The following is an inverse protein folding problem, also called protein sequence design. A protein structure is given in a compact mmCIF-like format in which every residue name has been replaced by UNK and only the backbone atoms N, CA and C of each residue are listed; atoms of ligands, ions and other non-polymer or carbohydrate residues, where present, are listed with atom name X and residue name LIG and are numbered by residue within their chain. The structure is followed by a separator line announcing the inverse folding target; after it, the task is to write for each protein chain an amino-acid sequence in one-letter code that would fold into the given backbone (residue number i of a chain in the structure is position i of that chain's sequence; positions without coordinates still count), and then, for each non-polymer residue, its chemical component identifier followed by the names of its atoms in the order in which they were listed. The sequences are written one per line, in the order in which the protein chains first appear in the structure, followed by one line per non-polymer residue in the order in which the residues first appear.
data_IF_898891218022
#
_entry.id   IF_898891218022
#
_cell.length_a   1.000
_cell.length_b   1.000
_cell.length_c   1.000
_cell.angle_alpha   90.00
_cell.angle_beta   90.00
_cell.angle_gamma   90.00
#
_symmetry.space_group_name_H-M   'P 1'
#
loop_
_entity.id
_entity.type
_entity.pdbx_description
1 polymer ?
#
# COMPACT_ATOMS: atom_id res chain seq x y z
N UNK A 1 -13.85 -5.25 10.55
CA UNK A 1 -13.08 -4.04 10.27
C UNK A 1 -11.53 -4.83 9.78
N UNK A 2 -11.06 -4.84 10.83
CA UNK A 2 -9.29 -5.55 10.54
C UNK A 2 -9.01 -6.39 10.28
N UNK A 3 -9.58 -8.14 10.36
CA UNK A 3 -9.93 -8.93 9.91
C UNK A 3 -10.09 -8.67 8.15
N UNK A 4 -11.06 -8.37 7.61
CA UNK A 4 -11.09 -8.02 6.49
C UNK A 4 -10.62 -7.04 5.44
N UNK A 5 -10.31 -6.05 6.28
CA UNK A 5 -9.16 -5.28 5.73
C UNK A 5 -7.76 -6.04 5.04
N UNK A 6 -7.48 -7.30 6.28
CA UNK A 6 -6.08 -7.29 6.35
C UNK A 6 -6.24 -8.53 5.46
N UNK A 7 -7.89 -9.44 5.26
CA UNK A 7 -7.89 -10.39 4.04
C UNK A 7 -7.66 -10.13 2.76
N UNK A 8 -8.08 -8.56 2.50
CA UNK A 8 -7.94 -7.63 1.30
C UNK A 8 -7.23 -7.59 0.91
N UNK A 9 -5.91 -7.01 2.00
CA UNK A 9 -4.74 -6.62 1.79
C UNK A 9 -3.75 -8.14 1.30
N UNK A 10 -3.97 -9.49 2.30
CA UNK A 10 -3.21 -10.53 1.68
C UNK A 10 -3.81 -11.05 0.53
N UNK A 11 -4.86 -10.53 -0.19
CA UNK A 11 -5.67 -11.08 -1.64
C UNK A 11 -4.68 -10.48 -2.87
N UNK A 12 -4.78 -8.97 -1.88
CA UNK A 12 -4.42 -8.00 -3.24
C UNK A 12 -2.46 -8.12 -3.41
N UNK A 13 -1.98 -8.99 -2.50
CA UNK A 13 -0.34 -9.63 -2.18
C UNK A 13 -0.10 -10.64 -3.22
N UNK A 14 -1.38 -11.55 -2.65
CA UNK A 14 -1.88 -12.88 -3.46
C UNK A 14 -1.73 -12.95 -5.07
N UNK A 15 -2.12 -11.90 -5.34
CA UNK A 15 -2.42 -11.84 -6.96
C UNK A 15 -2.14 -10.87 -7.58
N UNK A 16 -1.68 -9.80 -6.95
CA UNK A 16 -1.40 -8.45 -7.66
C UNK A 16 -2.59 -7.86 -7.97
N UNK A 17 -2.64 -6.79 -7.91
CA UNK A 17 -3.00 -5.44 -7.96
C UNK A 17 -2.87 -3.99 -8.57
N UNK A 18 -3.55 -3.51 -9.53
CA UNK A 18 -3.41 -2.02 -9.62
C UNK A 18 -3.77 -1.26 -9.16
N UNK A 19 -2.79 0.17 -8.31
CA UNK A 19 -3.85 1.24 -7.58
C UNK A 19 -3.75 2.42 -8.62
N UNK A 20 -4.46 3.32 -8.51
CA UNK A 20 -4.77 4.20 -9.09
C UNK A 20 -5.15 5.43 -8.19
N UNK A 21 -4.24 6.48 -8.28
CA UNK A 21 -4.46 7.52 -7.46
C UNK A 21 -4.88 9.14 -8.20
N UNK A 22 -6.07 9.48 -7.74
CA UNK A 22 -6.49 10.73 -8.19
C UNK A 22 -6.29 11.79 -6.73
N UNK A 23 -5.81 12.85 -7.54
CA UNK A 23 -5.97 13.98 -6.25
C UNK A 23 -7.21 14.61 -5.64
N UNK A 24 -7.04 15.43 -4.29
CA UNK A 24 -8.27 16.10 -3.77
C UNK A 24 -9.25 16.80 -4.51
N UNK A 25 -9.01 17.28 -5.65
CA UNK A 25 -10.01 17.79 -6.95
C UNK A 25 -11.01 16.34 -7.71
N UNK A 26 -10.44 15.12 -7.44
CA UNK A 26 -10.78 13.53 -8.28
C UNK A 26 -9.65 13.69 -9.48
N UNK A 27 -8.78 14.83 -9.95
CA UNK A 27 -8.28 14.36 -11.11
C UNK A 27 -7.20 13.59 -10.80
N UNK A 28 -6.97 12.57 -11.75
CA UNK A 28 -5.91 11.52 -12.28
C UNK A 28 -4.61 11.75 -12.18
N UNK A 29 -3.74 11.58 -11.20
CA UNK A 29 -2.40 11.85 -11.07
C UNK A 29 -2.04 10.47 -11.42
N UNK A 30 -1.82 9.11 -10.75
CA UNK A 30 -1.12 8.51 -11.40
C UNK A 30 -1.89 7.13 -11.22
N UNK A 31 -1.43 5.79 -11.90
CA UNK A 31 -1.61 4.58 -12.09
C UNK A 31 -0.25 3.26 -11.71
N UNK A 32 -0.20 2.63 -11.16
CA UNK A 32 0.60 1.32 -11.38
C UNK A 32 0.56 -0.27 -10.85
N UNK A 33 1.26 -0.80 -11.15
CA UNK A 33 1.37 -2.20 -10.47
C UNK A 33 1.75 -2.07 -9.10
N UNK A 34 0.58 -2.68 -7.87
CA UNK A 34 1.24 -2.65 -6.75
C UNK A 34 1.52 -4.15 -6.41
N UNK A 35 2.96 -3.95 -5.85
CA UNK A 35 3.75 -5.25 -5.48
C UNK A 35 3.43 -5.45 -4.06
N UNK A 36 3.36 -4.83 -3.45
CA UNK A 36 3.13 -4.86 -1.85
C UNK A 36 2.50 -3.63 -1.27
N UNK A 37 1.29 -4.36 -0.77
CA UNK A 37 0.71 -3.54 0.42
C UNK A 37 0.48 -3.92 1.98
N UNK A 38 1.46 -2.73 2.80
CA UNK A 38 1.97 -3.75 4.28
C UNK A 38 1.27 -2.56 4.97
N UNK A 39 0.73 -3.19 6.15
CA UNK A 39 0.07 -2.06 6.99
C UNK A 39 1.16 -2.01 8.33
N UNK A 40 1.78 -0.86 8.53
CA UNK A 40 2.74 -0.51 9.45
C UNK A 40 2.06 -0.37 10.89
N UNK A 41 0.98 0.64 10.85
CA UNK A 41 0.72 0.95 12.45
C UNK A 41 -0.91 1.26 12.18
N UNK A 42 -1.34 1.05 13.34
CA UNK A 42 -2.66 1.31 13.83
C UNK A 42 -2.54 2.36 14.82
N UNK A 43 -3.38 3.37 14.73
CA UNK A 43 -3.09 4.35 16.06
C UNK A 43 -4.18 5.10 15.75
N UNK A 44 -5.11 5.58 16.97
CA UNK A 44 -5.87 6.53 16.94
C UNK A 44 -7.53 6.65 15.82
N UNK A 45 -7.59 5.47 15.33
CA UNK A 45 -8.20 4.92 14.72
C UNK A 45 -7.77 5.18 12.87
N UNK A 46 -6.57 5.34 12.50
CA UNK A 46 -5.76 5.59 11.78
C UNK A 46 -5.20 3.99 11.49
N UNK A 47 -5.17 4.04 10.18
CA UNK A 47 -4.38 2.51 9.68
C UNK A 47 -2.73 3.17 8.58
N UNK A 48 -1.91 3.23 9.12
CA UNK A 48 -0.70 3.30 8.51
C UNK A 48 -0.20 2.53 7.21
N UNK A 49 -0.40 2.28 5.97
CA UNK A 49 0.38 1.45 5.30
C UNK A 49 1.34 2.06 4.24
N UNK A 50 2.12 0.91 4.04
CA UNK A 50 3.60 1.16 2.78
C UNK A 50 2.55 0.84 1.50
N UNK A 51 2.72 1.38 0.80
CA UNK A 51 2.71 0.90 -1.20
C UNK A 51 3.24 1.16 -1.31
N UNK A 52 3.85 0.11 -2.49
CA UNK A 52 4.82 -0.18 -3.33
C UNK A 52 4.46 -0.74 -4.59
N UNK A 53 4.66 0.30 -6.27
CA UNK A 53 5.24 0.40 -6.74
C UNK A 53 5.63 -1.22 -7.29
N UNK A 54 5.47 -2.00 -8.48
CA UNK A 54 6.28 -2.82 -9.23
C UNK A 54 7.00 -2.40 -9.97
N UNK A 55 8.19 -2.97 -9.23
CA UNK A 55 9.82 -2.59 -10.47
C UNK A 55 10.50 -1.31 -9.55
N UNK A 56 11.73 -1.40 -10.70
CA UNK A 56 12.59 -0.27 -10.11
C UNK A 56 12.90 0.36 -11.42
N UNK A 57 12.58 2.03 -11.02
CA UNK A 57 13.00 3.25 -11.99
C UNK A 57 14.32 3.06 -11.72
N UNK A 58 15.12 3.63 -12.47
CA UNK A 58 16.72 4.01 -12.04
C UNK A 58 17.16 3.72 -11.55
N UNK A 59 17.37 2.08 -10.67
CA UNK A 59 17.74 1.52 -9.81
C UNK A 59 17.23 2.04 -7.86
N UNK A 60 16.40 2.94 -8.48
CA UNK A 60 15.44 3.35 -7.37
C UNK A 60 13.46 2.84 -7.18
N UNK A 61 13.37 2.29 -5.71
CA UNK A 61 12.17 1.41 -6.14
C UNK A 61 11.64 2.87 -5.29
N UNK A 62 10.54 3.68 -5.70
CA UNK A 62 9.49 4.51 -5.51
C UNK A 62 8.65 4.15 -4.21
N UNK A 63 8.74 4.50 -3.41
CA UNK A 63 7.78 3.97 -2.29
C UNK A 63 6.81 5.35 -1.56
N UNK A 64 5.36 4.39 -1.73
CA UNK A 64 4.59 5.87 -1.21
C UNK A 64 4.64 5.30 0.35
N UNK A 65 4.80 6.18 1.22
CA UNK A 65 4.03 5.92 2.84
C UNK A 65 2.75 6.88 2.42
N UNK A 66 1.59 6.03 2.83
CA UNK A 66 0.55 6.37 2.61
C UNK A 66 -0.05 6.70 4.18
N UNK A 67 0.13 7.90 4.31
CA UNK A 67 -0.09 8.72 5.55
C UNK A 67 -1.56 8.98 5.71
N UNK A 68 -2.57 8.03 5.57
CA UNK A 68 -4.45 7.79 5.84
C UNK A 68 -4.21 7.85 7.21
N UNK A 69 -4.21 9.29 7.35
CA UNK A 69 -5.95 9.44 8.44
C UNK A 69 -7.09 8.97 7.38
N UNK A 70 -7.21 7.39 7.89
CA UNK A 70 -8.44 6.97 7.29
C UNK A 70 -9.64 7.12 7.34
N UNK A 71 -10.17 8.66 6.57
CA UNK A 71 -11.43 9.03 6.91
C UNK A 71 -12.25 7.78 6.77
N UNK A 72 -12.28 7.16 5.44
CA UNK A 72 -12.76 6.14 4.76
C UNK A 72 -12.28 4.49 4.35
N UNK A 73 -12.50 3.78 4.46
CA UNK A 73 -12.23 2.86 4.20
C UNK A 73 -13.26 1.52 3.61
N UNK A 74 -12.88 1.87 2.24
CA UNK A 74 -13.80 0.63 1.24
C UNK A 74 -13.18 -0.37 1.59
N UNK A 75 -13.41 -2.04 1.83
CA UNK A 75 -12.72 -2.82 1.88
C UNK A 75 -13.86 -3.89 1.61
N UNK A 76 -13.52 -4.50 0.13
CA UNK A 76 -14.51 -6.03 -0.13
C UNK A 76 -13.68 -6.79 -0.81
N UNK A 77 -14.04 -8.06 -0.85
CA UNK A 77 -13.24 -8.99 -1.16
C UNK A 77 -13.60 -9.38 -2.69
N UNK A 78 -14.50 -9.01 -3.11
CA UNK A 78 -14.96 -8.73 -4.44
C UNK A 78 -14.89 -6.98 -5.02
N UNK A 79 -14.96 -7.08 -6.21
CA UNK A 79 -13.33 -7.97 -6.95
C UNK A 79 -12.35 -6.84 -6.63
N UNK A 80 -11.82 -7.53 -5.11
CA UNK A 80 -10.15 -6.68 -5.22
C UNK A 80 -10.31 -4.88 -4.58
N UNK A 81 -11.77 -5.01 -4.32
CA UNK A 81 -11.58 -3.02 -4.12
C UNK A 81 -11.23 -2.50 -2.96
N UNK A 82 -10.59 -1.67 -3.14
CA UNK A 82 -9.98 -1.47 -1.85
C UNK A 82 -10.18 0.29 -2.15
N UNK A 83 -10.48 1.05 -1.40
CA UNK A 83 -10.67 2.75 -1.66
C UNK A 83 -9.90 3.18 -0.60
N UNK A 84 -9.47 3.67 -0.77
CA UNK A 84 -8.75 5.10 0.31
C UNK A 84 -8.62 6.16 0.23
N UNK A 85 -9.37 6.94 1.44
CA UNK A 85 -9.28 8.35 1.28
C UNK A 85 -8.54 8.49 2.43
N UNK A 86 -8.04 10.03 1.98
CA UNK A 86 -6.62 10.53 2.71
C UNK A 86 -7.06 11.52 3.30
N UNK A 87 -6.61 12.19 4.27
CA UNK A 87 -7.39 13.47 5.07
C UNK A 87 -7.26 14.45 3.83
N UNK A 88 -5.82 14.59 3.22
CA UNK A 88 -6.23 15.84 2.40
C UNK A 88 -7.14 15.34 1.11
N UNK A 89 -7.99 14.61 1.34
CA UNK A 89 -9.21 14.64 0.25
C UNK A 89 -8.40 13.41 -1.25
N UNK A 90 -7.31 12.79 -1.24
CA UNK A 90 -6.78 12.12 -2.14
C UNK A 90 -7.07 10.69 -2.03
N UNK A 91 -7.48 9.90 -3.00
CA UNK A 91 -8.53 8.50 -3.49
C UNK A 91 -7.14 7.75 -3.97
N UNK A 92 -7.16 6.87 -3.17
CA UNK A 92 -6.13 5.10 -3.87
C UNK A 92 -7.32 4.31 -3.77
N UNK A 93 -7.30 4.03 -5.37
CA UNK A 93 -8.26 2.58 -5.52
C UNK A 93 -7.30 1.30 -5.98
N UNK A 94 -7.56 0.37 -5.77
CA UNK A 94 -6.82 -0.76 -6.03
C UNK A 94 -7.79 -1.32 -6.40
N UNK A 95 -7.30 -1.92 -8.00
CA UNK A 95 -8.40 -2.86 -8.88
C UNK A 95 -7.52 -4.29 -9.72
N UNK A 96 -8.72 -5.18 -10.23
CA UNK A 96 -7.19 -6.06 -10.70
C UNK A 96 -6.72 -5.87 -11.42
N UNK A 97 -5.70 -6.91 -11.50
CA UNK A 97 -4.61 -6.93 -13.01
C UNK A 97 -5.41 -6.97 -14.31
N UNK A 98 -5.35 -6.69 -15.56
CA UNK A 98 -5.74 -7.12 -16.58
C UNK A 98 -4.39 -8.51 -17.04
N UNK A 99 -4.65 -8.88 -17.66
CA UNK A 99 -4.03 -10.22 -18.42
C UNK A 99 -2.76 -10.18 -18.69
N UNK A 100 -1.96 -9.02 -19.23
CA UNK A 100 -0.58 -8.80 -19.28
C UNK A 100 -0.18 -8.12 -18.33
N UNK A 101 -1.01 -7.72 -17.04
CA UNK A 101 -0.19 -7.44 -16.03
C UNK A 101 0.33 -8.61 -15.18
N UNK A 102 -1.04 -9.92 -15.11
CA UNK A 102 -0.84 -10.59 -14.05
C UNK A 102 0.07 -11.31 -15.17
N UNK A 103 0.82 -11.39 -15.98
CA UNK A 103 1.85 -11.90 -16.34
C UNK A 103 3.21 -11.58 -15.73
N UNK A 104 3.32 -10.34 -15.87
CA UNK A 104 4.35 -9.30 -15.13
C UNK A 104 4.42 -9.67 -13.74
N UNK A 105 3.48 -9.60 -13.00
CA UNK A 105 3.58 -9.98 -11.46
C UNK A 105 3.94 -10.87 -11.08
N UNK A 106 3.13 -12.23 -12.39
CA UNK A 106 4.11 -13.42 -11.74
C UNK A 106 5.64 -13.58 -12.07
N UNK A 107 5.82 -12.80 -13.04
CA UNK A 107 7.59 -12.96 -13.37
C UNK A 107 8.22 -12.15 -12.56
N UNK A 108 7.68 -10.93 -12.22
CA UNK A 108 8.38 -10.28 -11.26
C UNK A 108 8.47 -10.79 -9.65
N UNK A 109 7.02 -11.55 -8.97
CA UNK A 109 7.17 -12.26 -8.15
C UNK A 109 8.44 -13.75 -7.87
N UNK A 110 8.36 -14.40 -9.33
CA UNK A 110 9.73 -15.66 -9.38
C UNK A 110 10.76 -14.78 -9.46
N UNK A 111 11.10 -13.62 -9.91
CA UNK A 111 12.62 -13.02 -10.29
C UNK A 111 12.96 -12.71 -8.68
N UNK A 112 11.99 -12.05 -7.85
CA UNK A 112 12.37 -11.10 -6.28
C UNK A 112 12.67 -12.65 -5.77
N UNK A 113 12.12 -13.78 -5.62
CA UNK A 113 12.38 -15.05 -4.85
C UNK A 113 13.55 -15.71 -5.06
N UNK A 114 14.11 -15.10 -5.92
CA UNK A 114 15.43 -16.11 -6.80
C UNK A 114 16.46 -15.21 -5.99
N UNK A 115 15.82 -14.20 -5.43
CA UNK A 115 17.09 -13.12 -4.93
C UNK A 115 17.19 -12.66 -3.93
N UNK A 116 17.72 -13.58 -3.02
CA UNK A 116 17.38 -13.37 -1.21
C UNK A 116 17.64 -12.22 -1.19
N UNK A 117 18.72 -11.17 -1.37
CA UNK A 117 18.67 -9.37 -1.16
C UNK A 117 17.32 -8.91 -0.85
N UNK A 118 16.96 -8.80 -1.51
CA UNK A 118 15.13 -8.43 -1.96
C UNK A 118 14.49 -8.58 -0.07
N UNK A 119 14.57 -9.81 0.54
CA UNK A 119 13.74 -9.91 1.72
C UNK A 119 14.68 -9.09 3.25
N UNK A 120 15.91 -8.41 2.77
CA UNK A 120 16.71 -7.56 3.69
C UNK A 120 16.37 -6.48 3.92
N UNK A 121 16.21 -6.16 2.23
CA UNK A 121 15.76 -4.62 1.66
C UNK A 121 14.16 -4.54 2.12
N UNK A 122 13.31 -5.46 1.73
CA UNK A 122 11.70 -5.55 2.51
C UNK A 122 11.75 -5.46 4.04
N UNK A 123 12.22 -6.04 4.60
CA UNK A 123 12.53 -5.96 6.04
C UNK A 123 13.19 -4.16 6.52
N UNK A 124 14.42 -3.78 5.61
CA UNK A 124 14.68 -2.38 6.34
C UNK A 124 13.86 -1.51 6.27
N UNK A 125 13.17 -1.70 4.93
CA UNK A 125 12.52 -0.97 4.35
C UNK A 125 11.18 -0.57 5.24
N UNK A 126 10.74 -1.71 5.40
CA UNK A 126 9.24 -2.17 6.09
C UNK A 126 9.88 -1.41 7.66
N UNK A 127 10.92 -1.80 8.19
CA UNK A 127 11.05 -1.26 9.36
C UNK A 127 11.50 0.76 9.43
N UNK A 128 12.00 1.08 8.83
CA UNK A 128 12.25 2.30 8.59
C UNK A 128 10.64 2.96 8.43
N UNK A 129 9.76 2.54 7.31
CA UNK A 129 8.80 3.36 7.68
C UNK A 129 7.32 2.73 8.75
N UNK A 130 7.54 1.83 9.66
CA UNK A 130 6.94 1.71 10.77
C UNK A 130 7.63 2.58 11.54
N UNK A 131 8.58 2.86 11.63
CA UNK A 131 9.49 3.88 12.63
C UNK A 131 8.62 5.37 12.67
N UNK A 132 8.68 5.77 10.92
CA UNK A 132 8.09 7.06 10.91
C UNK A 132 6.54 6.89 11.11
N UNK A 133 6.02 5.47 11.00
CA UNK A 133 4.39 5.43 11.12
C UNK A 133 3.91 5.75 12.70
N UNK A 134 5.06 4.53 13.71
CA UNK A 134 4.78 5.19 15.06
C UNK A 134 5.27 6.52 15.82
N UNK A 135 5.79 6.91 14.84
CA UNK A 135 6.18 8.29 15.35
C UNK A 135 4.56 9.53 15.35
N UNK A 136 4.03 8.97 13.77
CA UNK A 136 2.98 10.05 13.73
C UNK A 136 1.71 9.92 14.77
N UNK A 137 1.78 8.47 15.19
CA UNK A 137 0.62 7.95 16.01
C UNK A 137 0.88 8.60 17.70
N UNK A 138 2.16 8.87 17.89
CA UNK A 138 3.16 9.62 19.13
C UNK A 138 1.96 11.03 19.86
N UNK A 139 1.73 12.07 18.76
CA UNK A 139 0.94 13.01 19.49
C UNK A 139 0.18 12.79 20.37
N UNK A 140 0.09 11.88 21.50
CA UNK A 140 -0.47 12.05 22.38
C UNK A 140 0.30 12.64 24.03
N UNK A 141 0.87 13.26 23.76
CA UNK A 141 1.62 13.68 25.44
C UNK A 141 1.12 15.37 25.49
N UNK A 142 -0.19 15.27 25.85
CA UNK A 142 -0.53 15.79 26.79
C UNK A 142 -0.65 17.25 27.51
N UNK A 143 -1.33 18.34 27.68
CA UNK A 143 -3.44 18.12 27.86
C UNK A 143 -3.66 19.29 27.74
N UNK A 144 -5.09 19.59 28.09
CA UNK A 144 -5.72 20.77 28.45
C UNK A 144 -5.20 22.27 28.12
#
# INVERSE_FOLDING_TARGET
MKEQLQAVIRRINAVGARYTVHDENGEYVTQDTCESLVVLHEANGKVFFLLRPLGWTNGVQYEHLVDTEINHLEATLEPLHLKVVRDDGWTITFTPLNEDQKQDWVRWREYKKKQAWYDKMDAETIAKWREIAEGWGSDDAVPD
#
